data_IF_301583215653
#
_entry.id   IF_301583215653
#
_cell.length_a   1.000
_cell.length_b   1.000
_cell.length_c   1.000
_cell.angle_alpha   90.00
_cell.angle_beta   90.00
_cell.angle_gamma   90.00
#
_symmetry.space_group_name_H-M   'P 1'
#
loop_
_entity.id
_entity.type
_entity.pdbx_description
1 polymer ?
#
# COMPACT_ATOMS: atom_id res chain seq x y z
N UNK A 1 -59.36 -24.81 27.89
CA UNK A 1 -58.33 -25.40 28.27
C UNK A 1 -57.03 -24.20 27.21
N UNK A 2 -56.64 -23.42 27.57
CA UNK A 2 -56.19 -22.55 27.00
C UNK A 2 -54.74 -22.97 27.95
N UNK A 3 -53.68 -23.13 26.77
CA UNK A 3 -52.06 -23.73 26.74
C UNK A 3 -51.43 -22.31 26.87
N UNK A 4 -51.05 -21.68 28.04
CA UNK A 4 -49.94 -20.28 28.00
C UNK A 4 -48.89 -20.95 27.86
N UNK A 5 -47.99 -21.10 26.53
CA UNK A 5 -46.36 -21.33 26.82
C UNK A 5 -45.86 -20.33 27.50
N UNK A 6 -45.06 -20.38 28.54
CA UNK A 6 -44.55 -19.47 29.28
C UNK A 6 -43.43 -19.19 28.09
N UNK A 7 -42.59 -18.80 27.26
CA UNK A 7 -41.41 -18.19 26.28
C UNK A 7 -40.43 -17.98 27.56
N UNK A 8 -39.40 -18.55 27.92
CA UNK A 8 -38.60 -18.16 28.90
C UNK A 8 -37.37 -17.40 28.14
N UNK A 9 -37.61 -15.72 28.46
CA UNK A 9 -36.82 -15.07 27.91
C UNK A 9 -35.33 -15.65 28.55
N UNK A 10 -34.49 -16.25 27.76
CA UNK A 10 -33.10 -16.41 28.21
C UNK A 10 -32.58 -14.94 27.64
N UNK A 11 -32.03 -14.55 29.29
CA UNK A 11 -31.05 -13.03 29.45
C UNK A 11 -29.76 -13.86 29.10
N UNK A 12 -29.56 -12.85 27.56
CA UNK A 12 -28.21 -13.47 26.85
C UNK A 12 -27.06 -12.33 27.73
N UNK A 13 -26.22 -13.11 28.45
CA UNK A 13 -25.06 -12.67 29.62
C UNK A 13 -24.39 -11.31 28.68
N UNK A 14 -24.49 -10.15 28.72
CA UNK A 14 -23.95 -9.24 28.38
C UNK A 14 -22.31 -9.70 28.34
N UNK A 15 -21.62 -10.16 27.23
CA UNK A 15 -20.26 -10.52 28.04
C UNK A 15 -19.66 -9.12 28.73
N UNK A 16 -18.18 -9.71 29.11
CA UNK A 16 -17.84 -8.89 29.99
C UNK A 16 -17.06 -7.85 29.07
N UNK A 17 -17.36 -6.87 28.97
CA UNK A 17 -17.09 -5.60 27.64
C UNK A 17 -15.69 -4.95 28.38
N UNK A 18 -16.06 -4.90 29.31
CA UNK A 18 -14.08 -4.39 30.36
C UNK A 18 -13.10 -5.10 29.96
N UNK A 19 -13.23 -6.67 29.69
CA UNK A 19 -12.28 -7.52 29.31
C UNK A 19 -11.65 -7.28 27.96
N UNK A 20 -12.61 -7.14 27.26
CA UNK A 20 -12.74 -7.04 25.42
C UNK A 20 -12.01 -5.61 25.52
N UNK A 21 -11.84 -4.54 26.34
CA UNK A 21 -11.26 -3.34 26.19
C UNK A 21 -10.16 -3.18 26.44
N UNK A 22 -9.89 -3.85 27.63
CA UNK A 22 -8.71 -3.70 28.27
C UNK A 22 -8.09 -4.74 27.45
N UNK A 23 -8.02 -6.09 26.30
CA UNK A 23 -7.12 -6.48 25.48
C UNK A 23 -6.97 -5.47 24.27
N UNK A 24 -8.30 -4.73 23.76
CA UNK A 24 -7.99 -3.62 22.96
C UNK A 24 -7.22 -2.95 23.09
N UNK A 25 -7.16 -1.99 24.13
CA UNK A 25 -6.13 -1.52 24.64
C UNK A 25 -5.08 -1.79 25.26
N UNK A 26 -4.38 -2.68 25.75
CA UNK A 26 -3.07 -3.45 25.67
C UNK A 26 -2.75 -3.66 24.00
N UNK A 27 -3.42 -4.17 22.94
CA UNK A 27 -3.17 -4.26 21.92
C UNK A 27 -2.77 -3.45 21.07
N UNK A 28 -3.30 -2.42 21.33
CA UNK A 28 -2.78 -0.73 20.58
C UNK A 28 -1.69 -0.41 21.47
N UNK A 29 -1.17 -0.38 22.70
CA UNK A 29 -0.37 0.03 23.54
C UNK A 29 1.09 -0.47 22.96
N UNK A 30 0.86 -1.79 22.44
CA UNK A 30 1.84 -2.73 22.03
C UNK A 30 2.38 -2.19 20.41
N UNK A 31 0.86 -1.96 19.75
CA UNK A 31 1.52 -1.54 18.77
C UNK A 31 1.61 0.03 18.58
N UNK A 32 1.18 0.77 19.33
CA UNK A 32 2.22 2.14 19.40
C UNK A 32 3.46 2.30 20.15
N UNK A 33 4.14 1.07 20.87
CA UNK A 33 4.80 1.01 21.63
C UNK A 33 6.39 1.71 20.30
N UNK A 34 6.10 0.94 19.42
CA UNK A 34 7.25 1.46 18.31
C UNK A 34 7.38 2.50 17.89
N UNK A 35 6.39 3.40 17.65
CA UNK A 35 6.36 4.78 16.99
C UNK A 35 6.83 5.66 18.29
N UNK A 36 6.36 5.05 19.54
CA UNK A 36 6.53 6.16 20.59
C UNK A 36 8.57 6.14 20.55
N UNK A 37 8.57 5.36 20.68
CA UNK A 37 10.04 4.80 20.57
C UNK A 37 10.80 5.25 19.61
N UNK A 38 10.51 5.67 18.35
CA UNK A 38 11.00 6.30 17.17
C UNK A 38 11.06 7.45 17.29
N UNK A 39 9.87 8.01 17.96
CA UNK A 39 9.53 9.63 18.36
C UNK A 39 10.73 10.17 19.46
N UNK A 40 10.62 8.82 20.99
CA UNK A 40 11.96 9.13 21.55
C UNK A 40 13.17 9.37 21.26
N UNK A 41 13.32 8.20 20.07
CA UNK A 41 15.12 8.23 19.42
C UNK A 41 14.92 9.27 18.73
N UNK A 42 13.97 10.14 18.05
CA UNK A 42 14.87 11.68 17.67
C UNK A 42 15.00 12.63 18.12
N UNK A 43 14.58 12.35 19.48
CA UNK A 43 14.81 13.54 20.53
C UNK A 43 16.31 13.30 21.73
N UNK A 44 16.67 12.28 21.22
CA UNK A 44 18.11 11.74 22.05
C UNK A 44 19.12 12.25 21.28
N UNK A 45 20.23 12.42 22.10
CA UNK A 45 21.57 12.69 21.30
C UNK A 45 22.07 11.41 20.86
N UNK A 46 22.73 11.38 19.84
CA UNK A 46 24.01 10.49 18.59
C UNK A 46 24.27 9.13 19.76
N UNK A 47 25.34 10.02 21.29
CA UNK A 47 25.72 8.78 22.78
C UNK A 47 24.64 8.00 22.90
N UNK A 48 23.49 8.56 23.57
CA UNK A 48 22.30 8.04 24.24
C UNK A 48 21.93 7.33 23.25
N UNK A 49 21.71 7.76 21.68
CA UNK A 49 20.68 6.51 20.85
C UNK A 49 21.84 4.67 20.70
N UNK A 50 23.12 5.27 21.31
CA UNK A 50 23.99 4.38 21.04
C UNK A 50 24.19 3.66 22.32
N UNK A 51 23.63 4.14 23.63
CA UNK A 51 23.92 3.50 24.46
C UNK A 51 23.68 2.09 25.23
N UNK A 52 24.13 1.28 26.01
CA UNK A 52 23.55 -0.17 26.09
C UNK A 52 24.22 -0.40 27.76
N UNK A 53 22.82 -0.55 28.30
CA UNK A 53 21.89 -0.80 28.27
C UNK A 53 20.46 0.52 27.44
N UNK A 54 20.13 0.12 26.56
CA UNK A 54 19.21 1.37 25.87
C UNK A 54 18.52 2.11 26.91
N UNK A 55 18.90 3.33 26.53
CA UNK A 55 17.92 4.73 27.28
C UNK A 55 16.84 5.07 27.00
N UNK A 56 16.06 4.61 27.79
CA UNK A 56 13.98 4.70 27.03
C UNK A 56 14.11 6.35 27.09
N UNK A 57 14.36 7.10 27.97
CA UNK A 57 14.01 8.87 28.01
C UNK A 57 15.01 9.43 27.60
N UNK A 58 15.32 10.61 27.09
CA UNK A 58 16.39 11.47 26.38
C UNK A 58 16.62 12.03 27.93
N UNK A 59 17.88 12.16 28.93
CA UNK A 59 18.44 12.83 29.39
C UNK A 59 18.57 14.32 29.09
N UNK A 60 18.69 14.27 27.67
CA UNK A 60 19.19 15.61 27.21
C UNK A 60 18.33 15.38 25.83
N UNK A 61 17.40 16.64 26.35
CA UNK A 61 16.42 16.70 24.70
C UNK A 61 17.16 17.20 23.48
N UNK A 62 17.64 16.80 22.60
CA UNK A 62 18.04 17.31 21.44
C UNK A 62 16.49 17.56 20.34
N UNK A 63 16.91 18.88 19.74
CA UNK A 63 15.59 18.78 18.60
C UNK A 63 16.32 19.28 17.49
N UNK A 64 18.01 18.97 16.86
CA UNK A 64 18.44 19.37 16.11
C UNK A 64 18.35 18.10 15.09
N UNK A 65 17.84 16.75 15.47
CA UNK A 65 17.99 15.64 14.33
C UNK A 65 17.01 16.03 12.98
N UNK A 66 15.82 16.66 13.14
CA UNK A 66 15.04 16.86 11.92
C UNK A 66 15.95 18.10 11.04
N UNK A 67 16.22 19.09 11.71
CA UNK A 67 17.64 19.99 11.22
C UNK A 67 18.49 19.26 9.97
N UNK A 68 19.14 18.28 10.97
CA UNK A 68 20.12 17.53 10.32
C UNK A 68 19.64 16.61 9.04
N UNK A 69 18.42 16.12 9.53
CA UNK A 69 17.66 15.35 8.49
C UNK A 69 18.05 15.96 6.73
N UNK A 70 17.17 17.27 6.82
CA UNK A 70 16.91 18.28 6.15
C UNK A 70 18.48 18.71 5.58
N UNK A 71 19.25 18.98 6.25
CA UNK A 71 20.51 19.18 6.03
C UNK A 71 21.35 17.99 4.90
N UNK A 72 21.61 17.31 5.35
CA UNK A 72 22.21 16.38 5.03
C UNK A 72 21.63 15.41 3.69
N UNK A 73 20.32 15.12 3.59
CA UNK A 73 19.73 14.58 2.47
C UNK A 73 19.17 15.56 1.49
N UNK A 74 18.88 15.68 0.09
CA UNK A 74 18.07 16.55 -0.49
C UNK A 74 16.65 16.09 -0.41
N UNK A 75 15.65 16.26 0.49
CA UNK A 75 14.63 15.59 1.10
C UNK A 75 13.38 16.06 0.05
N UNK A 76 13.47 16.93 -0.43
CA UNK A 76 12.49 17.49 -1.31
C UNK A 76 12.52 16.87 -2.63
N UNK A 77 13.60 17.18 -2.93
CA UNK A 77 14.14 16.26 -4.84
C UNK A 77 13.55 14.46 -4.28
N UNK A 78 13.83 13.62 -3.37
CA UNK A 78 13.47 12.53 -3.17
C UNK A 78 11.94 12.30 -2.65
N UNK A 79 11.58 13.33 -2.44
CA UNK A 79 9.94 13.51 -1.98
C UNK A 79 8.87 13.30 -3.54
N UNK A 80 9.81 14.74 -4.33
CA UNK A 80 8.97 14.56 -5.96
C UNK A 80 8.96 13.21 -6.27
N UNK A 81 10.22 12.50 -6.38
CA UNK A 81 11.18 11.34 -7.17
C UNK A 81 9.75 10.11 -6.15
N UNK A 82 10.21 10.16 -5.13
CA UNK A 82 8.75 9.25 -4.59
C UNK A 82 7.60 9.46 -4.98
N UNK A 83 7.12 10.85 -4.37
CA UNK A 83 5.32 11.12 -5.01
C UNK A 83 5.27 10.86 -6.50
N UNK A 84 6.09 11.19 -7.82
CA UNK A 84 5.88 10.90 -8.73
C UNK A 84 5.96 8.96 -9.25
N UNK A 85 6.94 8.69 -8.63
CA UNK A 85 6.92 7.33 -8.98
C UNK A 85 5.44 6.57 -8.42
N UNK A 86 4.77 7.18 -7.15
CA UNK A 86 3.76 6.48 -6.71
C UNK A 86 2.77 6.88 -7.53
N UNK A 87 2.39 8.04 -8.09
CA UNK A 87 1.58 8.66 -8.51
C UNK A 87 1.22 7.67 -10.29
N UNK A 88 2.63 7.87 -10.88
CA UNK A 88 2.72 7.10 -11.90
C UNK A 88 2.09 5.38 -11.64
N UNK A 89 2.80 4.79 -10.73
CA UNK A 89 2.67 3.54 -10.51
C UNK A 89 1.32 3.38 -10.22
N UNK A 90 0.83 4.14 -9.22
CA UNK A 90 -1.09 3.95 -8.34
C UNK A 90 -2.05 4.11 -9.93
N UNK A 91 -2.10 4.90 -10.77
CA UNK A 91 -2.61 5.28 -11.43
C UNK A 91 -2.55 4.03 -12.80
N UNK A 92 -1.16 3.58 -13.31
CA UNK A 92 -1.36 3.02 -14.32
C UNK A 92 -1.49 1.34 -13.91
N UNK A 93 -0.97 1.24 -12.39
CA UNK A 93 -1.29 0.12 -12.06
C UNK A 93 -3.13 -0.52 -12.51
N UNK A 94 -3.79 0.58 -11.72
CA UNK A 94 -5.03 0.41 -11.42
C UNK A 94 -5.66 0.88 -12.80
N UNK A 95 -4.95 1.47 -13.88
CA UNK A 95 -6.07 1.60 -15.16
C UNK A 95 -5.30 -0.29 -15.91
N UNK A 96 -4.58 -0.42 -15.68
CA UNK A 96 -3.84 -1.39 -16.39
C UNK A 96 -4.19 -3.14 -16.23
N UNK A 97 -4.77 -2.88 -14.70
CA UNK A 97 -5.30 -3.82 -13.77
C UNK A 97 -6.86 -3.89 -13.81
N UNK A 98 -7.58 -2.95 -14.18
CA UNK A 98 -8.91 -2.91 -14.57
C UNK A 98 -9.70 -3.51 -15.55
N UNK A 99 -9.04 -2.97 -16.63
CA UNK A 99 -9.01 -3.21 -18.76
C UNK A 99 -8.89 -4.39 -18.61
N UNK A 100 -7.73 -5.29 -18.23
CA UNK A 100 -7.17 -6.69 -18.13
C UNK A 100 -8.50 -7.63 -17.16
N UNK A 101 -8.69 -6.71 -16.09
CA UNK A 101 -10.03 -7.70 -15.34
C UNK A 101 -10.95 -7.93 -16.06
N UNK A 102 -11.55 -6.36 -16.63
CA UNK A 102 -12.72 -6.53 -17.80
C UNK A 102 -12.74 -7.85 -18.67
N UNK A 103 -11.38 -7.54 -19.08
CA UNK A 103 -11.27 -8.42 -20.63
C UNK A 103 -11.51 -9.47 -19.91
N UNK A 104 -11.12 -10.30 -18.69
CA UNK A 104 -10.89 -11.52 -18.48
C UNK A 104 -12.31 -11.81 -17.51
N UNK A 105 -13.05 -11.08 -17.35
CA UNK A 105 -14.27 -11.22 -16.48
C UNK A 105 -15.20 -11.29 -17.41
N UNK A 106 -15.69 -10.07 -18.45
CA UNK A 106 -16.75 -9.97 -19.28
C UNK A 106 -16.32 -10.28 -20.91
N UNK A 107 -15.72 -10.87 -21.56
CA UNK A 107 -14.87 -11.21 -23.10
C UNK A 107 -14.89 -12.74 -22.98
N UNK A 108 -15.87 -13.35 -23.82
CA UNK A 108 -15.71 -14.65 -23.77
C UNK A 108 -14.71 -14.54 -25.27
N UNK A 109 -13.75 -15.62 -24.95
CA UNK A 109 -12.86 -16.13 -25.75
C UNK A 109 -12.10 -16.97 -25.65
N UNK A 110 -11.28 -18.28 -26.27
CA UNK A 110 -10.85 -19.34 -26.45
C UNK A 110 -10.01 -19.30 -25.31
N UNK A 111 -9.54 -19.89 -24.47
CA UNK A 111 -8.12 -20.08 -23.52
C UNK A 111 -8.23 -19.09 -22.18
N UNK A 112 -9.21 -18.79 -22.40
CA UNK A 112 -9.76 -17.46 -21.12
C UNK A 112 -9.09 -17.82 -19.58
N UNK A 113 -9.90 -19.31 -19.28
CA UNK A 113 -8.96 -19.62 -18.00
C UNK A 113 -7.93 -20.11 -18.05
N UNK A 114 -7.49 -20.65 -18.74
CA UNK A 114 -6.02 -21.16 -19.20
C UNK A 114 -5.11 -20.06 -18.82
N UNK A 115 -5.17 -18.53 -19.79
CA UNK A 115 -4.49 -17.56 -19.60
C UNK A 115 -4.59 -16.84 -18.08
N UNK A 116 -5.43 -17.01 -17.92
CA UNK A 116 -6.17 -16.19 -16.13
C UNK A 116 -5.16 -16.63 -15.07
N UNK A 117 -5.16 -18.37 -15.40
CA UNK A 117 -4.54 -19.63 -14.39
C UNK A 117 -2.79 -19.30 -14.79
N UNK A 118 -2.84 -19.33 -15.74
CA UNK A 118 -1.33 -18.74 -15.75
C UNK A 118 -0.71 -17.54 -15.83
N UNK A 119 -1.40 -16.19 -15.86
CA UNK A 119 -1.19 -15.35 -14.96
C UNK A 119 -0.84 -15.30 -13.82
N UNK A 120 -1.59 -16.31 -12.74
CA UNK A 120 -2.00 -16.44 -11.05
C UNK A 120 -0.65 -16.73 -10.95
N UNK A 121 -0.09 -17.86 -11.81
CA UNK A 121 1.20 -18.56 -11.19
C UNK A 121 2.40 -17.15 -11.36
N UNK A 122 2.44 -16.31 -12.02
CA UNK A 122 3.01 -15.50 -11.56
C UNK A 122 3.00 -14.49 -10.29
N UNK A 123 2.13 -14.81 -9.57
CA UNK A 123 2.12 -14.65 -8.11
C UNK A 123 2.88 -15.53 -7.07
N UNK A 124 2.86 -16.81 -7.47
CA UNK A 124 4.51 -17.11 -6.84
C UNK A 124 5.60 -17.30 -7.47
N UNK A 125 5.81 -16.67 -8.38
CA UNK A 125 7.38 -16.33 -8.72
C UNK A 125 7.58 -15.24 -7.66
N UNK A 126 8.74 -15.08 -7.07
CA UNK A 126 9.22 -13.97 -6.35
C UNK A 126 9.93 -13.21 -7.35
N UNK A 127 9.49 -11.55 -6.91
CA UNK A 127 9.77 -10.56 -7.83
C UNK A 127 11.14 -10.14 -7.97
N UNK A 128 12.15 -11.14 -6.98
CA UNK A 128 13.05 -10.74 -6.88
C UNK A 128 14.12 -11.52 -8.42
N UNK A 129 13.39 -13.17 -8.67
CA UNK A 129 14.12 -13.34 -9.44
C UNK A 129 14.35 -12.86 -11.22
N UNK A 130 13.61 -11.45 -10.96
CA UNK A 130 13.12 -10.56 -12.63
C UNK A 130 14.31 -9.41 -11.80
N UNK A 131 15.11 -9.65 -10.77
CA UNK A 131 15.51 -7.99 -10.74
C UNK A 131 16.84 -7.28 -11.69
N UNK A 132 17.50 -8.56 -12.11
CA UNK A 132 19.10 -8.33 -13.36
C UNK A 132 18.19 -8.51 -14.74
N UNK A 133 16.50 -8.67 -15.20
CA UNK A 133 16.43 -8.99 -16.67
C UNK A 133 15.57 -7.72 -16.55
N UNK A 134 15.24 -7.35 -15.72
CA UNK A 134 14.61 -5.90 -15.74
C UNK A 134 15.38 -4.38 -15.28
N UNK A 135 17.03 -4.93 -14.64
CA UNK A 135 17.71 -3.45 -14.99
C UNK A 135 18.01 -3.71 -15.95
N UNK A 136 18.62 -4.63 -16.98
CA UNK A 136 19.09 -5.14 -18.21
C UNK A 136 18.52 -4.42 -19.15
N UNK A 137 16.87 -4.77 -18.83
CA UNK A 137 15.85 -3.93 -19.65
C UNK A 137 15.58 -2.56 -19.79
N UNK A 138 15.87 -2.29 -18.41
CA UNK A 138 15.71 -0.82 -17.99
C UNK A 138 17.00 0.02 -18.85
N UNK A 139 18.20 -0.43 -19.08
CA UNK A 139 19.73 0.11 -19.48
C UNK A 139 19.83 -0.43 -20.54
N UNK A 140 18.78 -1.25 -21.34
CA UNK A 140 18.82 -1.12 -23.06
C UNK A 140 17.65 0.07 -23.49
N UNK A 141 16.83 0.23 -22.88
CA UNK A 141 15.71 1.20 -23.03
C UNK A 141 16.73 2.97 -22.49
N UNK A 142 17.64 2.91 -22.41
CA UNK A 142 18.37 4.21 -21.80
C UNK A 142 17.54 4.73 -20.98
N UNK A 143 16.57 4.29 -19.80
CA UNK A 143 15.70 4.77 -18.57
C UNK A 143 16.59 5.01 -16.97
N UNK A 144 17.86 4.31 -16.81
CA UNK A 144 18.72 4.28 -16.04
C UNK A 144 18.65 5.69 -15.09
N UNK A 145 18.51 5.34 -13.99
CA UNK A 145 18.29 7.01 -13.34
C UNK A 145 17.10 7.96 -13.36
N UNK A 146 15.90 7.28 -13.97
CA UNK A 146 14.88 8.33 -14.47
C UNK A 146 13.90 7.21 -13.89
N UNK A 147 12.38 8.71 -13.72
CA UNK A 147 11.43 8.66 -12.77
C UNK A 147 10.84 6.82 -13.22
N UNK A 148 10.37 6.75 -14.70
CA UNK A 148 10.12 5.86 -15.66
C UNK A 148 10.32 4.51 -15.35
N UNK A 149 12.13 4.41 -14.90
CA UNK A 149 12.89 3.33 -14.51
C UNK A 149 11.68 2.94 -12.88
N UNK A 150 11.99 4.00 -12.15
CA UNK A 150 11.49 3.20 -10.59
C UNK A 150 10.04 3.15 -10.98
N UNK A 151 9.08 3.24 -11.56
CA UNK A 151 7.09 3.41 -11.71
C UNK A 151 7.49 2.03 -12.70
N UNK A 152 7.81 1.75 -14.29
CA UNK A 152 7.25 1.15 -15.30
C UNK A 152 6.95 -0.37 -14.90
N UNK A 153 7.69 -1.17 -13.79
CA UNK A 153 7.93 -2.32 -13.59
C UNK A 153 6.98 -2.77 -12.45
N UNK A 154 6.36 -1.85 -12.19
CA UNK A 154 5.51 -2.14 -10.90
C UNK A 154 3.77 -1.64 -11.49
N UNK A 155 3.75 -1.13 -12.94
CA UNK A 155 2.33 -0.86 -13.45
C UNK A 155 1.88 -2.15 -13.63
N UNK A 156 2.43 -3.34 -13.53
CA UNK A 156 1.55 -4.56 -14.07
C UNK A 156 1.30 -5.20 -13.08
N UNK A 157 0.54 -5.62 -12.54
CA UNK A 157 0.01 -6.48 -10.95
C UNK A 157 -1.09 -7.90 -11.16
N UNK A 158 -0.34 -8.85 -11.06
CA UNK A 158 -1.33 -9.90 -10.98
C UNK A 158 -2.41 -10.03 -10.29
N UNK A 159 -1.85 -9.57 -8.92
CA UNK A 159 -2.64 -9.61 -7.44
C UNK A 159 -4.18 -8.30 -8.20
N UNK A 160 -3.32 -7.81 -8.66
CA UNK A 160 -4.21 -6.41 -9.19
C UNK A 160 -5.42 -6.67 -10.15
N UNK A 161 -5.05 -7.34 -10.73
CA UNK A 161 -5.90 -7.71 -11.75
C UNK A 161 -7.07 -9.33 -11.17
N UNK A 162 -6.64 -9.64 -10.66
CA UNK A 162 -7.01 -10.69 -9.80
C UNK A 162 -8.33 -10.03 -9.04
N UNK A 163 -8.08 -9.27 -8.06
CA UNK A 163 -8.90 -8.41 -7.48
C UNK A 163 -10.16 -7.72 -8.01
N UNK A 164 -9.74 -7.33 -9.45
CA UNK A 164 -10.51 -6.22 -9.78
C UNK A 164 -10.96 -7.38 -11.24
N UNK A 165 -11.10 -8.22 -11.43
CA UNK A 165 -11.44 -9.60 -12.02
C UNK A 165 -12.78 -10.01 -10.79
N UNK A 166 -12.53 -10.44 -9.93
CA UNK A 166 -13.69 -11.09 -9.12
C UNK A 166 -14.34 -9.84 -8.28
N UNK A 167 -14.32 -8.46 -8.24
CA UNK A 167 -15.03 -7.75 -8.19
C UNK A 167 -16.10 -7.16 -9.77
N UNK A 168 -15.37 -7.17 -11.07
CA UNK A 168 -16.39 -6.94 -11.99
C UNK A 168 -17.39 -8.69 -12.17
N UNK A 169 -17.08 -9.64 -11.58
CA UNK A 169 -17.64 -10.79 -11.95
C UNK A 169 -18.95 -10.91 -10.75
N UNK A 170 -18.40 -9.68 -9.83
CA UNK A 170 -19.80 -9.76 -9.04
C UNK A 170 -20.49 -8.57 -9.16
N UNK A 171 -20.71 -8.01 -10.36
CA UNK A 171 -21.63 -6.90 -10.34
C UNK A 171 -22.91 -7.60 -11.45
N UNK A 172 -24.20 -7.54 -11.19
CA UNK A 172 -25.08 -8.43 -12.00
C UNK A 172 -24.82 -8.33 -13.45
N UNK A 173 -24.86 -8.71 -14.14
CA UNK A 173 -24.85 -8.75 -16.12
C UNK A 173 -26.02 -7.77 -16.51
N UNK A 174 -26.85 -7.78 -15.75
CA UNK A 174 -28.15 -6.84 -15.63
C UNK A 174 -27.98 -5.69 -16.38
N UNK A 175 -27.43 -5.05 -15.47
CA UNK A 175 -26.67 -3.48 -15.68
C UNK A 175 -25.45 -3.16 -16.75
N UNK A 176 -24.81 -4.34 -18.35
CA UNK A 176 -24.43 -4.26 -18.65
C UNK A 176 -25.51 -4.28 -20.16
N UNK A 177 -26.16 -5.39 -19.87
CA UNK A 177 -27.35 -5.61 -20.94
C UNK A 177 -28.49 -4.24 -20.97
N UNK A 178 -28.41 -3.63 -20.21
CA UNK A 178 -29.84 -2.41 -19.94
C UNK A 178 -28.65 -1.16 -20.73
N UNK A 179 -27.46 -0.91 -20.31
CA UNK A 179 -26.60 -0.18 -21.07
C UNK A 179 -26.48 -0.43 -22.59
N UNK A 180 -26.59 -1.77 -22.81
CA UNK A 180 -26.29 -1.88 -24.61
C UNK A 180 -27.63 -2.07 -24.95
N UNK A 181 -28.80 -2.03 -24.33
CA UNK A 181 -30.03 -1.57 -24.90
C UNK A 181 -30.11 -0.44 -25.02
N UNK A 182 -29.49 0.39 -24.22
CA UNK A 182 -30.09 2.28 -24.37
C UNK A 182 -28.48 2.24 -25.50
N UNK A 183 -27.87 1.56 -26.29
CA UNK A 183 -26.92 2.06 -26.97
C UNK A 183 -25.74 2.20 -26.71
N UNK A 184 -24.96 2.10 -25.50
CA UNK A 184 -23.48 1.98 -24.91
C UNK A 184 -22.64 0.98 -25.94
N UNK A 185 -21.76 1.33 -25.98
CA UNK A 185 -20.35 0.78 -26.65
C UNK A 185 -19.71 -0.04 -25.45
N UNK A 186 -18.70 -1.00 -25.54
CA UNK A 186 -18.31 -1.61 -24.44
C UNK A 186 -17.44 -0.71 -23.67
N UNK A 187 -16.61 -0.11 -24.13
CA UNK A 187 -16.08 1.22 -23.31
C UNK A 187 -16.97 2.15 -22.74
N UNK A 188 -17.70 2.55 -23.36
CA UNK A 188 -18.61 3.46 -22.25
C UNK A 188 -19.57 2.87 -21.25
N UNK A 189 -19.70 1.29 -21.19
CA UNK A 189 -20.01 0.53 -20.33
C UNK A 189 -18.95 -0.09 -19.16
N UNK A 190 -17.80 -0.10 -19.61
CA UNK A 190 -16.43 0.00 -18.85
C UNK A 190 -16.09 1.46 -17.92
N UNK A 191 -16.04 2.52 -18.51
CA UNK A 191 -16.11 3.61 -17.58
C UNK A 191 -16.97 3.87 -16.89
N UNK A 192 -18.41 3.84 -17.44
CA UNK A 192 -19.75 4.79 -17.06
C UNK A 192 -20.55 4.01 -15.86
N UNK A 193 -19.88 2.21 -16.19
CA UNK A 193 -21.05 1.70 -15.27
C UNK A 193 -20.05 0.39 -14.19
N UNK A 194 -19.13 -0.17 -15.00
CA UNK A 194 -18.58 -1.70 -14.31
C UNK A 194 -17.34 -0.67 -13.53
N UNK A 195 -16.72 0.12 -13.87
CA UNK A 195 -15.76 1.09 -12.82
C UNK A 195 -16.05 1.75 -11.59
N UNK A 196 -16.88 2.33 -11.58
CA UNK A 196 -17.52 3.14 -10.66
C UNK A 196 -18.55 1.96 -9.84
N UNK A 197 -18.63 0.94 -10.15
CA UNK A 197 -19.73 0.09 -9.75
C UNK A 197 -18.54 -0.81 -8.74
N UNK A 198 -17.57 -0.67 -9.05
CA UNK A 198 -16.40 -1.81 -8.15
C UNK A 198 -15.34 -0.30 -7.54
N UNK A 199 -15.61 0.43 -7.41
CA UNK A 199 -15.08 1.87 -6.97
C UNK A 199 -14.43 1.83 -5.19
N UNK A 200 -14.96 0.83 -4.50
CA UNK A 200 -14.62 0.63 -3.36
C UNK A 200 -13.16 -0.96 -3.33
N UNK A 201 -13.68 -1.59 -4.57
CA UNK A 201 -12.56 -2.55 -5.12
C UNK A 201 -11.22 -1.74 -5.45
N UNK A 202 -11.38 -1.01 -6.17
CA UNK A 202 -10.34 -0.16 -6.67
C UNK A 202 -9.72 0.69 -5.70
N UNK A 203 -10.27 0.87 -4.91
CA UNK A 203 -9.75 2.58 -3.90
C UNK A 203 -9.19 1.22 -3.16
N UNK A 204 -9.03 -0.13 -2.38
CA UNK A 204 -8.52 -1.02 -1.63
C UNK A 204 -7.56 -1.24 -2.39
N UNK A 205 -7.41 -1.40 -3.81
CA UNK A 205 -6.04 -1.86 -4.63
C UNK A 205 -4.85 -0.58 -4.67
N UNK A 206 -5.61 0.45 -5.11
CA UNK A 206 -4.77 2.47 -5.00
C UNK A 206 -4.09 2.22 -3.62
N UNK A 207 -4.96 1.54 -1.88
CA UNK A 207 -4.35 1.87 -1.04
C UNK A 207 -2.96 0.87 -1.15
N UNK A 208 -3.30 -0.25 -1.59
CA UNK A 208 -2.34 -1.27 -1.10
C UNK A 208 -1.12 -0.99 -2.23
N UNK A 209 -1.65 -0.57 -3.21
CA UNK A 209 -0.04 0.03 -4.24
C UNK A 209 0.26 1.19 -3.90
N UNK A 210 -0.11 1.85 -3.21
CA UNK A 210 0.33 3.29 -2.94
C UNK A 210 1.19 2.91 -1.77
N UNK A 211 0.89 1.80 -0.76
CA UNK A 211 1.83 1.06 -0.03
C UNK A 211 3.12 0.38 -0.30
N UNK A 212 2.88 -0.29 -1.25
CA UNK A 212 3.99 -0.90 -1.98
C UNK A 212 5.26 0.02 -2.67
N UNK A 213 4.27 0.58 -3.44
CA UNK A 213 5.01 2.05 -3.97
C UNK A 213 5.94 2.82 -3.17
N UNK A 214 5.77 3.25 -1.99
CA UNK A 214 5.98 4.30 -1.35
C UNK A 214 7.38 3.46 -0.52
N UNK A 215 6.77 2.55 0.00
CA UNK A 215 7.76 1.91 0.98
C UNK A 215 9.01 0.91 0.08
N UNK A 216 8.81 1.03 -1.39
CA UNK A 216 9.90 0.66 -2.31
C UNK A 216 11.24 0.76 -1.92
N UNK A 217 12.13 0.14 -1.88
CA UNK A 217 13.58 0.23 -1.18
C UNK A 217 14.46 -0.55 -2.44
N UNK A 218 14.28 -1.70 -2.65
CA UNK A 218 15.08 -2.46 -3.30
C UNK A 218 15.24 -2.26 -4.61
N UNK A 219 13.96 -2.20 -5.16
CA UNK A 219 13.80 -1.47 -6.71
C UNK A 219 14.93 0.03 -6.88
N UNK A 220 13.97 1.34 -7.12
CA UNK A 220 15.12 1.98 -6.62
C UNK A 220 16.60 2.61 -6.28
N UNK A 221 16.96 1.71 -4.97
CA UNK A 221 18.02 1.21 -4.54
C UNK A 221 19.02 0.83 -5.76
N UNK A 222 18.79 -0.42 -6.91
CA UNK A 222 19.50 -0.70 -7.94
C UNK A 222 19.67 0.25 -8.94
N UNK A 223 18.30 0.89 -9.43
CA UNK A 223 18.05 1.54 -10.44
C UNK A 223 18.86 3.32 -10.37
N UNK A 224 18.67 3.58 -9.47
CA UNK A 224 18.86 5.48 -8.80
C UNK A 224 20.51 5.30 -8.39
N UNK A 225 20.75 6.09 -9.59
CA UNK A 225 22.53 5.94 -9.03
C UNK A 225 22.68 7.55 -8.45
N UNK A 226 21.72 8.61 -9.19
CA UNK A 226 22.17 10.22 -8.79
C UNK A 226 21.62 10.68 -7.68
N UNK A 227 21.50 11.59 -6.99
CA UNK A 227 20.87 11.89 -5.60
C UNK A 227 19.42 12.47 -6.10
N UNK A 228 19.20 12.80 -7.70
CA UNK A 228 18.32 13.47 -8.04
C UNK A 228 17.25 12.33 -8.59
N UNK A 229 17.83 11.33 -8.42
CA UNK A 229 16.79 10.35 -9.07
C UNK A 229 16.45 9.35 -8.12
N UNK A 230 16.96 9.33 -6.85
CA UNK A 230 16.48 8.55 -5.59
C UNK A 230 15.39 9.17 -4.29
N UNK A 231 14.71 8.11 -4.54
CA UNK A 231 13.32 8.12 -3.30
C UNK A 231 13.60 8.19 -2.13
N UNK A 232 12.86 8.23 -0.91
CA UNK A 232 12.96 8.81 0.09
C UNK A 232 13.60 7.43 1.28
N UNK A 233 13.40 6.19 0.89
CA UNK A 233 13.50 5.31 1.28
C UNK A 233 15.05 5.36 0.51
N UNK A 234 15.34 5.27 -0.08
CA UNK A 234 16.48 5.28 -0.64
C UNK A 234 17.56 6.27 0.33
N UNK A 235 16.94 7.43 0.09
CA UNK A 235 17.97 8.48 1.03
C UNK A 235 18.28 8.09 2.38
N UNK A 236 17.05 7.66 3.29
CA UNK A 236 17.39 6.93 4.21
C UNK A 236 18.30 5.76 4.26
N UNK A 237 17.94 4.49 3.37
CA UNK A 237 18.79 3.48 3.52
C UNK A 237 20.78 4.38 3.17
N UNK A 238 20.66 5.14 2.91
CA UNK A 238 21.77 6.04 2.56
C UNK A 238 22.35 6.62 4.07
N UNK A 239 21.74 7.34 4.51
CA UNK A 239 21.91 7.53 6.07
C UNK A 239 22.56 6.64 7.18
N UNK A 240 22.16 5.14 6.75
CA UNK A 240 23.15 3.96 7.55
C UNK A 240 24.18 3.69 7.25
N UNK A 241 25.46 4.82 7.98
CA UNK A 241 26.65 4.51 7.61
C UNK A 241 27.32 3.34 7.65
N UNK A 242 28.45 3.35 6.97
CA UNK A 242 29.33 2.12 7.33
C UNK A 242 30.01 1.78 8.83
N UNK A 243 30.37 3.29 9.27
CA UNK A 243 31.30 3.66 10.55
C UNK A 243 30.45 4.12 11.67
N UNK A 244 28.96 4.28 11.53
CA UNK A 244 27.83 4.50 12.13
C UNK A 244 26.95 4.98 11.97
N UNK A 245 25.77 5.18 12.44
CA UNK A 245 24.41 5.58 12.09
C UNK A 245 23.89 6.39 13.09
N UNK A 246 23.54 7.52 12.27
CA UNK A 246 22.66 8.70 13.21
C UNK A 246 21.48 8.38 13.50
N UNK A 247 21.09 7.22 14.56
CA UNK A 247 19.98 6.92 14.73
C UNK A 247 19.04 7.96 14.95
N UNK A 248 19.12 9.01 15.49
CA UNK A 248 18.29 10.62 15.98
C UNK A 248 17.54 10.69 14.38
N UNK A 249 18.60 10.98 13.60
CA UNK A 249 18.38 11.73 12.55
C UNK A 249 18.30 10.96 11.49
N UNK A 250 18.16 9.72 11.41
CA UNK A 250 17.57 8.46 10.63
C UNK A 250 16.12 8.51 11.25
N UNK A 251 15.41 8.39 12.50
CA UNK A 251 14.18 8.10 13.20
C UNK A 251 13.40 9.80 12.38
N UNK A 252 13.93 10.81 12.78
CA UNK A 252 13.40 12.03 12.27
C UNK A 252 12.94 12.13 10.82
N UNK A 253 14.22 11.45 9.95
CA UNK A 253 13.65 11.14 8.72
C UNK A 253 13.05 9.86 7.98
N UNK A 254 12.71 9.15 9.00
CA UNK A 254 11.55 7.82 8.93
C UNK A 254 10.07 8.62 9.49
N UNK A 255 10.37 9.36 10.62
CA UNK A 255 9.11 10.02 10.82
C UNK A 255 8.09 11.17 9.22
N UNK A 256 9.15 11.82 9.25
CA UNK A 256 8.89 12.61 7.58
C UNK A 256 8.55 11.49 6.79
N UNK A 257 9.17 10.51 6.42
CA UNK A 257 8.88 9.48 5.22
C UNK A 257 7.75 9.15 5.46
N UNK A 258 6.86 8.65 6.71
CA UNK A 258 6.13 7.76 7.04
C UNK A 258 4.23 8.88 6.64
N UNK A 259 4.58 10.26 6.76
CA UNK A 259 3.76 11.38 6.63
C UNK A 259 2.49 11.08 5.90
N UNK A 260 2.97 10.93 4.58
CA UNK A 260 2.53 10.86 3.17
C UNK A 260 1.39 9.41 3.04
N UNK A 261 1.95 8.46 3.15
CA UNK A 261 1.08 7.21 3.71
C UNK A 261 0.33 7.48 4.99
N UNK A 262 0.28 8.36 5.83
CA UNK A 262 -0.68 8.40 6.99
C UNK A 262 -1.91 9.13 6.35
N UNK A 263 -1.57 10.26 5.09
CA UNK A 263 -2.55 11.15 4.54
C UNK A 263 -3.05 10.14 4.22
N UNK A 264 -2.44 9.49 2.94
CA UNK A 264 -3.25 8.91 1.90
C UNK A 264 -4.22 7.86 2.69
N UNK A 265 -3.29 7.30 3.66
CA UNK A 265 -4.63 6.42 4.12
C UNK A 265 -5.66 6.74 4.83
N UNK A 266 -5.73 7.85 5.43
CA UNK A 266 -6.54 8.84 6.33
C UNK A 266 -7.47 9.27 5.67
N UNK A 267 -7.01 9.42 4.15
CA UNK A 267 -8.30 10.07 2.61
C UNK A 267 -8.98 8.68 2.55
N UNK A 268 -8.54 7.52 2.48
CA UNK A 268 -8.76 6.44 1.76
C UNK A 268 -9.63 5.44 2.20
N UNK A 269 -9.53 5.78 3.90
CA UNK A 269 -10.16 4.28 5.05
C UNK A 269 -11.44 3.99 5.02
N UNK A 270 -12.28 5.09 4.57
CA UNK A 270 -13.71 4.87 3.98
C UNK A 270 -13.91 4.22 3.36
N UNK A 271 -13.61 4.01 1.79
CA UNK A 271 -13.48 3.17 1.08
C UNK A 271 -12.90 1.58 0.82
N UNK A 272 -11.54 1.89 2.09
CA UNK A 272 -10.96 0.48 2.13
C UNK A 272 -11.45 -0.52 2.99
N UNK A 273 -11.97 0.13 4.20
CA UNK A 273 -12.92 -0.58 5.25
C UNK A 273 -14.79 -0.88 4.87
N UNK A 274 -14.90 -0.13 3.46
CA UNK A 274 -16.36 -0.41 2.94
C UNK A 274 -16.00 -1.52 1.72
N UNK A 275 -14.72 -1.91 1.01
CA UNK A 275 -14.29 -2.58 0.35
C UNK A 275 -13.95 -4.04 1.33
N UNK A 276 -13.59 -3.92 2.47
CA UNK A 276 -13.41 -5.80 3.17
C UNK A 276 -14.40 -6.05 3.41
N UNK A 277 -15.29 -4.81 3.90
CA UNK A 277 -16.60 -5.52 4.16
C UNK A 277 -18.05 -6.25 3.37
N UNK A 278 -17.70 -5.77 2.08
CA UNK A 278 -18.56 -6.20 0.89
C UNK A 278 -17.95 -7.76 1.01
N UNK A 279 -16.17 -7.75 1.07
CA UNK A 279 -15.61 -9.24 0.70
C UNK A 279 -16.03 -10.20 1.62
N UNK A 280 -16.48 -9.72 2.84
CA UNK A 280 -17.15 -10.57 4.26
C UNK A 280 -17.64 -11.12 4.46
N UNK A 281 -18.87 -10.53 3.88
CA UNK A 281 -20.06 -11.26 4.09
C UNK A 281 -20.96 -12.37 3.33
N UNK A 282 -19.98 -13.00 2.42
CA UNK A 282 -20.11 -13.80 1.90
C UNK A 282 -20.18 -15.26 2.69
N UNK A 283 -20.41 -15.50 3.81
CA UNK A 283 -20.60 -16.51 4.87
C UNK A 283 -21.57 -16.71 5.67
#
# INVERSE_FOLDING_TARGET
MADVSIRAKTKARKPRTWMLHLVLILGAAIMVTPFVWQVLTTLKTIPESRAVPPVLLPATWDFDSFMRFFDTVPVWSMFLVSSGALVLRVTGQLLISALAAYGFARFPFPGRNLLFGLFLVMLMAPSQLFLIAQFDLMKNLHLLDTLPAIAIPGLFSAFGTFLMRQAFMAVPQEFEEAARLDGANSFQVFWRIMLPMTGPTLAALAVLTSLYSWNDLLWPLIISSSPGSMTLPVGLANLQGQYGTDYPTLMAGSLVASLPLIVIFIALQRQFFAGIASSGLKG
#
